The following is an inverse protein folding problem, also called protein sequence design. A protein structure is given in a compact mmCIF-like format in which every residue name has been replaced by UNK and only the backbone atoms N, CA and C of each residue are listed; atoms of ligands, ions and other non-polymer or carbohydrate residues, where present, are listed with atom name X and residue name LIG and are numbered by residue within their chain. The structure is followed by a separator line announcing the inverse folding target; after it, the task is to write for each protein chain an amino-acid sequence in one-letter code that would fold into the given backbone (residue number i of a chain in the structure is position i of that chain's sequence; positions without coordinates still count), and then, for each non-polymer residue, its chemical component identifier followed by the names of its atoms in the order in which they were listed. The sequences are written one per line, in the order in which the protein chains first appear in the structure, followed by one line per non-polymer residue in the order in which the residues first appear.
data_IF_118294901964
#
_entry.id   IF_118294901964
#
_cell.length_a   1.000
_cell.length_b   1.000
_cell.length_c   1.000
_cell.angle_alpha   90.00
_cell.angle_beta   90.00
_cell.angle_gamma   90.00
#
_symmetry.space_group_name_H-M   'P 1'
#
loop_
_entity.id
_entity.type
_entity.pdbx_description
1 polymer ?
#
# COMPACT_ATOMS: atom_id res chain seq x y z
N UNK A 1 9.58 -14.53 9.08
CA UNK A 1 9.19 -14.04 7.50
C UNK A 1 7.79 -13.20 7.96
N UNK A 2 7.46 -12.10 8.71
CA UNK A 2 6.19 -11.63 8.17
C UNK A 2 5.62 -10.82 7.02
N UNK A 3 4.24 -11.61 6.59
CA UNK A 3 3.68 -11.49 5.33
C UNK A 3 2.53 -10.60 5.05
N UNK A 4 2.70 -9.81 3.95
CA UNK A 4 2.14 -8.49 3.86
C UNK A 4 1.75 -8.65 2.38
N UNK A 5 0.20 -8.63 2.12
CA UNK A 5 -0.56 -8.42 0.76
C UNK A 5 -0.93 -7.13 0.59
N UNK A 6 -0.57 -5.87 0.09
CA UNK A 6 -0.68 -4.90 -0.08
C UNK A 6 -1.85 -4.19 -1.48
N UNK A 7 -2.58 -3.80 -1.69
CA UNK A 7 -3.04 -2.74 -2.35
C UNK A 7 -2.51 -1.82 -2.40
N UNK A 8 -1.55 -1.78 -3.93
CA UNK A 8 -0.77 -0.18 -4.20
C UNK A 8 -1.61 0.16 -5.58
N UNK A 9 -1.20 1.52 -5.79
CA UNK A 9 -2.25 1.86 -7.09
C UNK A 9 -2.22 3.51 -7.10
N UNK A 10 -2.59 4.60 -7.41
CA UNK A 10 -2.64 5.66 -7.30
C UNK A 10 -3.90 6.33 -6.97
N UNK A 11 -4.01 7.54 -6.52
CA UNK A 11 -5.41 8.02 -5.96
C UNK A 11 -7.00 7.68 -6.86
N UNK A 12 -8.19 7.23 -6.06
CA UNK A 12 -9.25 7.29 -6.06
C UNK A 12 -9.61 5.91 -7.08
N UNK A 13 -8.27 4.92 -7.37
CA UNK A 13 -8.77 3.72 -7.90
C UNK A 13 -9.05 2.42 -7.59
N UNK A 14 -9.77 2.93 -6.26
CA UNK A 14 -10.60 1.98 -5.42
C UNK A 14 -10.07 1.18 -4.59
N UNK A 15 -8.80 1.39 -3.92
CA UNK A 15 -8.06 0.44 -3.03
C UNK A 15 -8.81 0.43 -1.86
N UNK A 16 -9.30 1.46 -1.18
CA UNK A 16 -9.68 1.92 0.21
C UNK A 16 -11.26 0.56 -0.10
N UNK A 17 -11.73 1.15 -1.12
CA UNK A 17 -13.31 0.25 -1.25
C UNK A 17 -12.94 -1.35 -1.50
N UNK A 18 -12.08 -1.78 -2.19
CA UNK A 18 -11.56 -3.51 -2.45
C UNK A 18 -11.05 -3.56 -0.78
N UNK A 19 -10.30 -2.62 -0.39
CA UNK A 19 -9.92 -3.24 1.49
C UNK A 19 -10.75 -3.86 2.09
N UNK A 20 -12.17 -2.47 2.11
CA UNK A 20 -13.00 -2.45 3.35
C UNK A 20 -14.06 -3.79 2.93
N UNK A 21 -14.20 -4.28 1.29
CA UNK A 21 -14.73 -5.41 1.43
C UNK A 21 -13.74 -6.87 1.89
N UNK A 22 -12.66 -6.88 1.62
CA UNK A 22 -11.52 -7.63 2.09
C UNK A 22 -11.77 -8.06 3.42
N UNK A 23 -11.61 -7.36 4.65
CA UNK A 23 -11.95 -7.63 5.36
C UNK A 23 -13.52 -7.86 6.06
N UNK A 24 -14.68 -7.98 5.32
CA UNK A 24 -15.44 -9.21 5.65
C UNK A 24 -15.00 -10.61 5.13
N UNK A 25 -14.87 -10.54 3.55
CA UNK A 25 -14.44 -11.55 3.29
C UNK A 25 -13.39 -12.72 4.00
N UNK A 26 -12.48 -11.85 3.89
CA UNK A 26 -11.04 -12.79 4.76
C UNK A 26 -11.09 -12.43 6.51
N UNK A 27 -12.37 -12.53 7.03
CA UNK A 27 -13.01 -13.02 8.68
C UNK A 27 -12.34 -13.67 9.10
N UNK A 28 -11.14 -13.97 9.45
CA UNK A 28 -10.41 -14.89 10.41
C UNK A 28 -9.27 -14.52 10.84
N UNK A 29 -8.93 -14.99 12.65
CA UNK A 29 -8.24 -14.71 13.51
C UNK A 29 -6.70 -14.48 12.82
N UNK A 30 -6.66 -15.44 11.52
CA UNK A 30 -5.27 -15.19 10.81
C UNK A 30 -5.18 -14.25 10.21
N UNK A 31 -5.52 -13.58 9.82
CA UNK A 31 -5.43 -12.09 9.10
C UNK A 31 -5.72 -11.09 9.82
N UNK A 32 -4.78 -10.11 9.94
CA UNK A 32 -4.45 -8.39 10.17
C UNK A 32 -4.87 -7.48 9.20
N UNK A 33 -5.67 -6.23 9.47
CA UNK A 33 -5.72 -5.56 8.22
C UNK A 33 -4.90 -4.21 8.48
N UNK A 34 -4.22 -3.83 7.74
CA UNK A 34 -3.69 -2.45 8.07
C UNK A 34 -4.27 -1.30 7.39
N UNK A 35 -4.71 -0.02 7.36
CA UNK A 35 -5.22 0.89 7.04
C UNK A 35 -4.54 2.10 6.47
N UNK A 36 -5.01 2.66 5.17
CA UNK A 36 -4.09 3.87 4.78
C UNK A 36 -3.54 4.92 5.76
N UNK A 37 -2.04 5.07 6.14
CA UNK A 37 -1.66 5.76 7.20
C UNK A 37 -1.75 7.13 6.94
N UNK A 38 -1.56 7.71 5.50
CA UNK A 38 -1.67 9.24 5.10
C UNK A 38 -2.64 9.83 5.47
N UNK A 39 -3.76 9.33 4.74
CA UNK A 39 -4.98 10.25 5.32
C UNK A 39 -4.84 10.11 6.69
N UNK A 40 -4.59 9.52 8.12
CA UNK A 40 -4.81 9.44 9.30
C UNK A 40 -4.16 10.61 9.20
N UNK A 41 -2.41 10.47 9.18
CA UNK A 41 -1.88 11.51 9.73
C UNK A 41 -1.90 13.05 8.90
N UNK A 42 -2.47 12.88 7.87
CA UNK A 42 -2.93 14.19 7.16
C UNK A 42 -4.12 14.65 8.27
N UNK A 43 -4.93 14.07 8.42
CA UNK A 43 -5.78 14.60 9.48
C UNK A 43 -5.52 15.25 10.64
N UNK A 44 -4.83 14.58 11.29
CA UNK A 44 -4.37 14.92 12.44
C UNK A 44 -3.64 15.87 12.41
N UNK A 45 -2.59 15.84 11.68
CA UNK A 45 -2.22 17.74 11.22
C UNK A 45 -3.23 18.86 11.20
N UNK A 46 -4.38 18.26 10.37
CA UNK A 46 -5.45 19.88 10.08
C UNK A 46 -4.71 20.14 8.42
N UNK A 47 -4.45 19.50 7.85
CA UNK A 47 -3.82 19.83 6.14
C UNK A 47 -4.33 18.66 5.32
N UNK A 48 -4.94 18.15 5.17
CA UNK A 48 -5.47 16.86 4.91
C UNK A 48 -5.80 17.02 3.59
N UNK A 49 -6.84 18.72 3.18
CA UNK A 49 -7.25 18.65 1.90
C UNK A 49 -6.51 20.01 0.83
N UNK A 50 -5.25 20.05 2.04
CA UNK A 50 -4.33 21.43 1.28
C UNK A 50 -2.58 20.99 1.06
N UNK A 51 -2.36 19.30 1.69
CA UNK A 51 -1.38 19.00 1.90
C UNK A 51 -0.42 19.43 0.51
N UNK A 52 -0.46 19.26 -0.49
CA UNK A 52 0.32 19.35 -1.74
C UNK A 52 0.69 20.46 -1.66
N UNK A 53 -0.11 21.85 -0.94
CA UNK A 53 0.10 23.25 -1.22
C UNK A 53 0.45 23.29 0.36
N UNK A 54 0.93 22.68 0.98
CA UNK A 54 1.80 22.99 2.58
C UNK A 54 2.59 22.33 2.72
N UNK A 55 2.41 20.92 2.80
CA UNK A 55 4.20 20.49 2.76
C UNK A 55 4.43 19.44 1.26
N UNK A 56 4.28 19.53 0.57
CA UNK A 56 4.98 18.91 -0.69
C UNK A 56 5.48 19.83 -1.62
N UNK A 57 5.35 21.49 -1.15
CA UNK A 57 6.46 22.50 -1.17
C UNK A 57 7.53 22.94 -0.42
N UNK A 58 7.88 22.51 0.28
CA UNK A 58 8.96 22.07 1.97
C UNK A 58 9.33 20.79 1.09
N UNK A 59 10.76 20.56 1.24
CA UNK A 59 11.37 19.40 0.51
C UNK A 59 11.81 19.09 2.33
N UNK A 60 11.76 19.56 3.09
CA UNK A 60 11.92 18.68 4.88
C UNK A 60 11.19 18.48 5.17
N UNK A 61 9.90 18.93 5.18
CA UNK A 61 8.32 18.73 5.60
C UNK A 61 7.91 17.38 4.87
N UNK A 62 8.14 17.44 3.60
CA UNK A 62 7.99 16.50 2.66
C UNK A 62 8.49 14.87 3.16
N UNK A 63 9.96 15.51 3.36
CA UNK A 63 10.82 13.75 3.62
C UNK A 63 10.44 13.76 5.03
N UNK A 64 10.13 14.59 5.95
CA UNK A 64 9.72 13.83 7.10
C UNK A 64 8.32 13.25 7.24
N UNK A 65 7.69 13.42 6.57
CA UNK A 65 6.55 13.33 6.25
C UNK A 65 6.21 11.96 6.01
N UNK A 66 6.55 11.32 4.89
CA UNK A 66 7.12 10.22 4.21
C UNK A 66 7.72 9.41 4.80
N UNK A 67 8.79 9.77 5.58
CA UNK A 67 9.64 8.85 6.67
C UNK A 67 8.70 8.49 7.93
N UNK A 68 8.01 9.54 8.53
CA UNK A 68 6.91 8.95 9.60
C UNK A 68 6.30 7.71 8.74
N UNK A 69 5.70 8.23 7.56
CA UNK A 69 5.03 7.03 6.70
C UNK A 69 5.27 6.10 6.63
N UNK A 70 6.84 5.33 6.40
CA UNK A 70 7.27 4.48 6.43
C UNK A 70 7.38 3.76 7.62
N UNK A 71 8.04 4.94 8.52
CA UNK A 71 8.27 4.10 10.52
C UNK A 71 6.58 3.52 10.66
N UNK A 72 5.38 4.37 10.56
CA UNK A 72 4.30 3.48 10.91
C UNK A 72 3.75 2.84 10.22
N UNK A 73 4.05 2.31 8.83
CA UNK A 73 3.91 1.10 8.48
C UNK A 73 4.72 0.20 8.53
N UNK A 74 5.85 0.06 8.52
CA UNK A 74 6.64 -1.15 9.36
C UNK A 74 6.74 -1.39 10.50
N UNK A 75 6.01 -0.49 11.64
CA UNK A 75 5.54 -0.87 13.17
C UNK A 75 4.31 -1.57 12.64
N UNK A 76 3.63 -1.11 12.30
CA UNK A 76 1.99 -2.00 12.05
C UNK A 76 2.66 -3.71 11.61
N UNK A 77 3.44 -3.75 10.73
CA UNK A 77 3.63 -5.21 10.26
C UNK A 77 4.33 -6.06 11.21
N UNK A 78 5.50 -5.22 12.53
CA UNK A 78 5.86 -6.12 13.27
C UNK A 78 4.77 -6.04 14.61
N UNK A 79 4.13 -5.39 14.53
CA UNK A 79 3.00 -5.90 15.87
C UNK A 79 1.92 -6.86 15.01
N UNK A 80 1.95 -7.12 14.15
CA UNK A 80 1.17 -8.15 13.38
C UNK A 80 1.75 -9.50 12.71
N UNK A 81 3.03 -9.39 13.43
CA UNK A 81 3.83 -10.08 12.61
C UNK A 81 3.20 -11.83 12.50
N UNK A 82 2.71 -12.39 13.73
CA UNK A 82 2.35 -13.99 13.62
C UNK A 82 0.76 -13.93 13.16
N UNK A 83 0.63 -12.57 11.53
CA UNK A 83 -0.70 -13.07 11.23
C UNK A 83 0.03 -12.82 9.91
N UNK A 84 -0.92 -13.01 8.76
CA UNK A 84 -1.24 -12.70 7.28
C UNK A 84 -1.69 -10.97 7.31
N UNK A 85 -0.77 -10.28 7.17
CA UNK A 85 -1.10 -8.97 6.67
C UNK A 85 -1.80 -8.82 5.69
N UNK A 86 -2.97 -8.10 5.56
CA UNK A 86 -3.91 -7.20 4.41
C UNK A 86 -3.84 -5.39 4.55
N UNK A 87 -2.76 -4.99 3.67
CA UNK A 87 -2.76 -3.48 3.63
C UNK A 87 -3.44 -2.77 2.67
N UNK A 88 -3.79 -1.17 3.27
CA UNK A 88 -4.61 -0.52 2.05
C UNK A 88 -3.05 0.40 1.59
N UNK A 89 -2.61 0.70 0.90
CA UNK A 89 -1.24 0.53 0.17
C UNK A 89 -0.15 0.28 1.38
N UNK A 90 0.80 0.39 0.94
CA UNK A 90 2.36 -0.37 1.60
C UNK A 90 3.51 1.24 1.23
N UNK A 91 4.93 0.54 2.09
CA UNK A 91 6.02 1.34 1.83
C UNK A 91 6.21 1.56 0.24
N UNK A 92 5.55 0.82 -0.84
CA UNK A 92 5.84 0.50 -2.13
C UNK A 92 5.31 1.89 -2.65
N UNK A 93 3.86 2.50 -2.03
CA UNK A 93 3.04 3.66 -2.66
C UNK A 93 4.12 4.94 -1.63
N UNK A 94 4.49 4.61 -0.69
CA UNK A 94 5.09 5.85 -0.06
C UNK A 94 6.57 5.94 -1.05
N UNK A 95 7.42 5.24 -1.16
CA UNK A 95 8.62 5.08 -2.73
C UNK A 95 7.69 5.45 -3.61
N UNK A 96 6.55 5.56 -4.29
CA UNK A 96 6.35 5.96 -5.54
C UNK A 96 6.34 7.50 -5.19
N UNK A 97 5.60 7.93 -4.26
CA UNK A 97 5.31 9.53 -4.29
C UNK A 97 6.28 10.34 -3.96
N UNK A 98 7.15 9.44 -3.14
CA UNK A 98 8.76 9.90 -2.85
C UNK A 98 9.75 10.18 -4.24
N UNK A 99 9.35 8.97 -4.70
CA UNK A 99 9.96 8.97 -6.19
C UNK A 99 9.58 9.89 -7.44
N UNK A 100 8.56 10.44 -7.00
CA UNK A 100 7.35 11.81 -7.96
C UNK A 100 8.05 13.18 -7.58
N UNK A 101 8.98 13.23 -6.63
CA UNK A 101 9.16 14.78 -5.55
C UNK A 101 10.84 14.48 -6.18
N UNK A 102 11.48 13.42 -6.82
CA UNK A 102 12.72 12.99 -6.71
C UNK A 102 13.23 12.96 -5.37
N UNK A 103 12.57 12.97 -4.14
CA UNK A 103 13.28 12.26 -2.59
C UNK A 103 14.10 10.97 -3.01
N UNK A 104 14.84 10.73 -1.77
CA UNK A 104 15.66 9.36 -1.69
C UNK A 104 14.02 8.05 -0.96
N UNK A 105 14.54 6.69 -1.62
CA UNK A 105 14.11 5.74 -1.80
C UNK A 105 14.85 4.89 -0.52
N UNK A 106 15.68 5.49 0.25
CA UNK A 106 16.15 4.79 1.39
C UNK A 106 15.53 3.85 2.24
N UNK A 107 14.36 3.98 2.35
CA UNK A 107 13.13 3.02 3.42
C UNK A 107 13.11 1.81 2.65
N UNK A 108 13.04 1.45 1.35
CA UNK A 108 12.72 0.53 1.21
C UNK A 108 13.64 -0.62 1.34
N UNK A 109 15.24 -0.43 2.58
CA UNK A 109 16.01 -1.69 2.83
C UNK A 109 15.09 -2.20 4.31
N UNK A 110 13.89 -1.51 4.66
CA UNK A 110 13.29 -1.70 6.04
C UNK A 110 12.60 -3.04 5.69
N UNK A 111 12.23 -3.66 4.67
CA UNK A 111 11.22 -4.55 4.30
C UNK A 111 12.40 -5.93 4.38
N UNK A 112 13.52 -6.17 4.13
CA UNK A 112 14.36 -7.07 3.81
C UNK A 112 15.18 -6.92 5.53
N UNK A 113 15.37 -5.60 6.42
CA UNK A 113 15.65 -5.37 7.82
C UNK A 113 14.73 -6.50 8.93
N UNK A 114 13.85 -5.96 8.07
CA UNK A 114 12.40 -6.69 9.27
C UNK A 114 11.94 -8.12 9.09
N UNK A 115 12.86 -9.10 7.96
CA UNK A 115 12.13 -10.10 7.02
C UNK A 115 10.72 -10.23 6.67
N UNK A 116 10.46 -8.77 6.03
CA UNK A 116 9.09 -8.33 5.44
C UNK A 116 8.97 -9.43 3.86
N UNK A 117 8.30 -10.51 3.81
CA UNK A 117 7.57 -10.73 2.33
C UNK A 117 6.14 -9.90 2.14
N UNK A 118 6.25 -8.83 1.03
CA UNK A 118 5.64 -7.81 0.89
C UNK A 118 5.01 -8.53 -0.64
N UNK A 119 4.06 -8.98 -1.17
CA UNK A 119 3.17 -9.17 -2.34
C UNK A 119 2.13 -7.86 -2.10
N UNK A 120 2.15 -7.54 -3.88
CA UNK A 120 1.66 -5.96 -4.37
C UNK A 120 0.70 -6.73 -5.11
N UNK A 121 -1.15 -6.36 -5.13
CA UNK A 121 -1.91 -6.24 -5.87
C UNK A 121 -2.04 -4.45 -6.41
N UNK A 122 -1.40 -4.75 -7.84
CA UNK A 122 -1.48 -3.29 -8.08
C UNK A 122 -2.59 -2.95 -9.01
N UNK A 123 -3.34 -2.26 -8.43
CA UNK A 123 -4.87 -1.68 -8.49
C UNK A 123 -4.84 -0.79 -9.70
N UNK A 124 -5.47 -1.17 -10.96
CA UNK A 124 -5.56 -0.45 -12.16
C UNK A 124 -6.81 -0.23 -12.25
N UNK A 125 -7.30 1.13 -12.92
CA UNK A 125 -8.49 1.46 -13.39
C UNK A 125 -8.35 2.26 -14.34
N UNK A 126 -9.06 2.80 -15.08
CA UNK A 126 -9.01 4.66 -16.48
C UNK A 126 -9.35 5.83 -15.27
N UNK A 127 -9.32 5.83 -14.21
CA UNK A 127 -9.01 6.93 -13.94
C UNK A 127 -8.03 7.50 -12.92
N UNK A 128 -6.73 6.36 -13.44
CA UNK A 128 -5.82 6.78 -12.46
C UNK A 128 -4.88 7.13 -13.07
N UNK A 129 -3.92 8.05 -12.04
CA UNK A 129 -3.30 9.18 -11.87
C UNK A 129 -1.81 8.92 -12.77
N UNK A 130 -1.81 8.62 -13.99
CA UNK A 130 -0.22 8.10 -15.08
C UNK A 130 1.13 8.23 -13.95
N UNK A 131 1.00 9.66 -13.37
CA UNK A 131 2.70 9.64 -12.90
C UNK A 131 2.88 9.01 -11.76
N UNK A 132 1.92 8.96 -10.99
CA UNK A 132 1.91 8.24 -9.65
C UNK A 132 1.45 6.27 -9.78
N UNK A 133 1.12 6.17 -11.07
CA UNK A 133 1.05 4.91 -11.48
C UNK A 133 2.50 4.42 -11.80
N UNK A 134 3.10 5.27 -12.65
CA UNK A 134 4.13 4.84 -13.35
C UNK A 134 4.78 4.38 -12.15
N UNK A 135 5.30 5.21 -11.01
CA UNK A 135 6.19 5.52 -9.75
C UNK A 135 5.81 4.26 -9.49
N UNK A 136 5.37 3.72 -9.09
CA UNK A 136 4.75 2.81 -8.38
C UNK A 136 5.05 1.71 -9.20
N UNK A 137 4.89 1.37 -10.33
CA UNK A 137 5.38 0.64 -11.39
C UNK A 137 6.89 0.16 -11.30
N UNK A 138 7.70 1.33 -11.20
CA UNK A 138 9.50 1.73 -11.20
C UNK A 138 9.31 1.25 -10.00
N UNK A 139 8.95 1.49 -8.67
CA UNK A 139 9.49 1.22 -7.60
C UNK A 139 9.30 -0.78 -7.67
N UNK A 140 8.27 -1.02 -7.50
CA UNK A 140 8.09 -2.74 -8.02
C UNK A 140 9.52 -2.98 -8.45
N UNK A 141 9.74 -2.78 -9.85
CA UNK A 141 10.70 -3.33 -10.52
C UNK A 141 12.10 -3.04 -10.24
N UNK A 142 12.05 -1.77 -9.78
CA UNK A 142 13.68 -1.40 -9.28
C UNK A 142 13.82 -2.36 -8.39
N UNK A 143 12.79 -2.88 -7.67
CA UNK A 143 13.58 -3.60 -5.86
C UNK A 143 13.17 -5.20 -6.13
N UNK A 144 12.29 -5.20 -7.93
CA UNK A 144 12.25 -6.94 -7.87
C UNK A 144 10.92 -7.53 -7.13
N UNK A 145 10.02 -6.77 -6.27
CA UNK A 145 8.84 -7.15 -5.70
C UNK A 145 7.82 -8.11 -6.37
N UNK A 146 7.24 -8.89 -5.59
CA UNK A 146 6.68 -9.80 -6.69
C UNK A 146 5.12 -8.88 -6.82
N UNK A 147 4.27 -8.96 -7.64
CA UNK A 147 3.37 -8.18 -7.80
C UNK A 147 2.08 -8.78 -8.73
N UNK A 148 1.29 -8.29 -8.96
CA UNK A 148 0.50 -8.77 -10.06
C UNK A 148 -0.91 -7.57 -10.31
N UNK A 149 -1.32 -6.97 -11.51
CA UNK A 149 -2.19 -6.24 -11.78
C UNK A 149 -3.50 -6.90 -11.96
N UNK A 150 -4.48 -6.35 -11.10
CA UNK A 150 -5.87 -5.67 -10.58
C UNK A 150 -6.48 -4.87 -11.06
N UNK A 151 -7.29 -5.54 -12.33
CA UNK A 151 -8.16 -4.45 -12.69
C UNK A 151 -9.25 -4.51 -12.41
N UNK A 152 -10.01 -3.14 -12.19
CA UNK A 152 -11.07 -2.56 -11.33
C UNK A 152 -11.98 -2.92 -12.19
N UNK A 153 -13.10 -3.72 -11.88
CA UNK A 153 -14.40 -4.19 -12.65
C UNK A 153 -15.07 -3.07 -12.19
N UNK A 154 -15.72 -2.10 -13.00
CA UNK A 154 -16.75 -1.11 -13.40
C UNK A 154 -18.18 -0.92 -12.50
N UNK A 155 -18.02 -0.77 -11.31
CA UNK A 155 -19.43 -1.23 -10.64
C UNK A 155 -19.83 -2.45 -9.92
N UNK A 156 -18.68 -2.75 -9.48
CA UNK A 156 -18.67 -4.21 -9.37
C UNK A 156 -17.29 -5.05 -8.34
N UNK A 157 -17.44 -3.69 -7.47
CA UNK A 157 -16.32 -3.91 -6.28
C UNK A 157 -16.30 -4.70 -5.40
N UNK A 158 -17.20 -5.71 -4.91
CA UNK A 158 -17.54 -6.98 -4.51
C UNK A 158 -16.50 -8.37 -5.36
N UNK A 159 -17.02 -8.49 -6.84
CA UNK A 159 -16.09 -9.31 -7.66
C UNK A 159 -14.93 -8.78 -7.83
N UNK A 160 -14.55 -7.47 -7.94
CA UNK A 160 -12.72 -7.13 -7.65
C UNK A 160 -12.24 -7.57 -6.08
N UNK A 161 -12.78 -7.82 -5.10
CA UNK A 161 -12.77 -7.76 -3.80
C UNK A 161 -12.48 -9.67 -3.76
N UNK A 162 -13.87 -10.00 -4.29
CA UNK A 162 -13.50 -11.29 -4.31
C UNK A 162 -12.14 -12.36 -5.08
N UNK A 163 -11.72 -11.84 -6.11
CA UNK A 163 -10.65 -11.75 -6.97
C UNK A 163 -9.78 -11.46 -6.29
N UNK A 164 -9.29 -10.85 -5.15
CA UNK A 164 -7.88 -10.43 -5.11
C UNK A 164 -8.29 -11.72 -3.44
N UNK A 165 -9.01 -11.76 -2.73
CA UNK A 165 -9.03 -12.80 -1.67
C UNK A 165 -9.01 -14.16 -2.02
N UNK A 166 -9.46 -14.65 -3.24
CA UNK A 166 -9.52 -15.92 -3.54
C UNK A 166 -7.86 -15.91 -3.93
N UNK A 167 -7.11 -14.76 -4.41
CA UNK A 167 -6.21 -14.98 -4.70
C UNK A 167 -4.35 -15.17 -3.57
N UNK A 168 -4.72 -14.34 -2.09
CA UNK A 168 -4.40 -14.34 -1.18
C UNK A 168 -4.63 -15.78 -0.58
N UNK A 169 -6.28 -16.27 -0.41
CA UNK A 169 -5.87 -17.47 -0.13
C UNK A 169 -5.27 -18.54 -1.05
N UNK A 170 -4.91 -18.45 -2.35
CA UNK A 170 -4.15 -19.49 -3.02
C UNK A 170 -2.77 -19.39 -3.30
N UNK A 171 -2.10 -18.40 -2.59
CA UNK A 171 -0.87 -17.94 -2.54
C UNK A 171 -0.52 -18.66 -1.09
N UNK A 172 -1.13 -18.24 -0.29
CA UNK A 172 -1.26 -18.73 1.17
C UNK A 172 -1.28 -20.41 1.72
N UNK A 173 -1.73 -21.21 0.16
CA UNK A 173 -1.82 -22.40 0.07
C UNK A 173 -0.81 -23.10 -0.18
N UNK A 174 -0.02 -22.32 -1.39
CA UNK A 174 0.99 -22.72 -2.15
C UNK A 174 2.33 -22.77 -1.36
N UNK A 175 2.33 -21.95 -0.15
CA UNK A 175 3.44 -21.63 0.80
C UNK A 175 3.54 -22.11 2.11
N UNK A 176 1.70 -22.78 2.56
CA UNK A 176 2.06 -23.73 3.46
C UNK A 176 2.70 -25.25 3.46
#
# INVERSE_FOLDING_TARGET
MIRVYALSGSHDVGKTTIFTRLKRLLRSYRFAFVGEFADCLLKQMDIRDAWKETIQRDAEAYDYFETALDFVTVASYLVYRDKVIVADRSIVDNCAYRLCVGSPLNTMSLLSFYDVSLYTFFVRSKREDAEVTNAVAEVLKRFSLPYEEVQVIEGKPDETAESVARRILEIEKQGA
#
